data_IF_965100825474
#
_entry.id   IF_965100825474
#
_cell.length_a   1.000
_cell.length_b   1.000
_cell.length_c   1.000
_cell.angle_alpha   90.00
_cell.angle_beta   90.00
_cell.angle_gamma   90.00
#
_symmetry.space_group_name_H-M   'P 1'
#
loop_
_entity.id
_entity.type
_entity.pdbx_description
1 polymer ?
#
# COMPACT_ATOMS: atom_id res chain seq x y z
N UNK A 1 17.00 -56.10 -40.71
CA UNK A 1 17.85 -55.67 -40.17
C UNK A 1 17.79 -54.36 -40.40
N UNK A 2 17.37 -53.13 -38.92
CA UNK A 2 17.04 -51.75 -39.40
C UNK A 2 18.62 -51.08 -38.86
N UNK A 3 18.49 -50.31 -39.95
CA UNK A 3 19.11 -49.09 -39.32
C UNK A 3 18.91 -47.53 -40.32
N UNK A 4 18.05 -46.49 -40.05
CA UNK A 4 18.24 -45.21 -40.48
C UNK A 4 18.70 -44.41 -39.42
N UNK A 5 20.15 -43.25 -39.54
CA UNK A 5 20.70 -43.06 -38.42
C UNK A 5 20.11 -41.43 -38.73
N UNK A 6 19.53 -41.01 -38.60
CA UNK A 6 19.21 -39.17 -38.54
C UNK A 6 19.51 -38.71 -37.74
N UNK A 7 20.57 -37.41 -38.43
CA UNK A 7 21.52 -36.74 -37.56
C UNK A 7 21.07 -35.18 -38.38
N UNK A 8 21.57 -34.06 -37.54
CA UNK A 8 21.34 -32.65 -38.48
C UNK A 8 19.73 -32.28 -38.37
N UNK A 9 19.12 -32.09 -37.54
CA UNK A 9 17.82 -31.10 -37.23
C UNK A 9 17.71 -30.55 -36.00
N UNK A 10 18.29 -30.71 -34.77
CA UNK A 10 18.42 -30.38 -33.27
C UNK A 10 18.54 -29.46 -32.81
N UNK A 11 19.52 -28.24 -33.75
CA UNK A 11 20.03 -27.21 -32.84
C UNK A 11 20.02 -25.70 -32.56
N UNK A 12 18.94 -25.62 -34.21
CA UNK A 12 18.54 -24.39 -34.09
C UNK A 12 17.32 -24.29 -33.01
N UNK A 13 16.27 -25.61 -32.25
CA UNK A 13 15.18 -25.30 -31.64
C UNK A 13 15.63 -25.33 -30.19
N UNK A 14 16.71 -25.54 -30.29
CA UNK A 14 17.36 -25.89 -28.60
C UNK A 14 17.61 -24.74 -27.98
N UNK A 15 18.84 -23.77 -29.15
CA UNK A 15 19.06 -22.48 -28.12
C UNK A 15 17.95 -21.42 -28.29
N UNK A 16 16.73 -21.42 -28.83
CA UNK A 16 15.97 -20.61 -28.72
C UNK A 16 14.94 -21.11 -27.44
N UNK A 17 14.92 -22.30 -26.91
CA UNK A 17 13.83 -22.93 -25.86
C UNK A 17 14.93 -22.46 -24.45
N UNK A 18 15.95 -22.63 -25.07
CA UNK A 18 16.85 -21.88 -23.58
C UNK A 18 17.31 -20.59 -23.12
N UNK A 19 17.09 -19.69 -24.72
CA UNK A 19 17.00 -18.01 -24.11
C UNK A 19 15.95 -18.13 -23.92
N UNK A 20 14.60 -18.72 -24.45
CA UNK A 20 12.83 -18.35 -23.49
C UNK A 20 13.50 -18.55 -22.12
N UNK A 21 13.53 -19.74 -21.59
CA UNK A 21 13.69 -19.98 -20.41
C UNK A 21 14.63 -18.97 -19.32
N UNK A 22 15.96 -18.95 -19.80
CA UNK A 22 16.58 -18.02 -19.09
C UNK A 22 15.89 -16.41 -19.44
N UNK A 23 15.17 -16.17 -20.30
CA UNK A 23 14.20 -14.67 -20.14
C UNK A 23 13.22 -15.00 -19.22
N UNK A 24 12.63 -16.03 -19.19
CA UNK A 24 11.36 -16.27 -17.88
C UNK A 24 12.23 -16.61 -16.76
N UNK A 25 13.37 -16.97 -16.26
CA UNK A 25 13.75 -17.02 -15.09
C UNK A 25 14.32 -15.60 -14.98
N UNK A 26 14.91 -14.51 -15.63
CA UNK A 26 15.10 -13.04 -15.56
C UNK A 26 14.12 -12.17 -15.08
N UNK A 27 12.38 -12.90 -15.54
CA UNK A 27 11.88 -12.30 -15.04
C UNK A 27 11.42 -12.69 -13.76
N UNK A 28 12.16 -11.85 -12.99
CA UNK A 28 11.66 -11.73 -11.32
C UNK A 28 10.07 -11.43 -11.27
N UNK A 29 9.50 -12.20 -10.61
CA UNK A 29 8.02 -11.59 -10.41
C UNK A 29 8.30 -10.72 -9.17
N UNK A 30 8.16 -9.26 -10.42
CA UNK A 30 7.51 -7.89 -9.37
C UNK A 30 6.87 -8.30 -8.86
N UNK A 31 6.46 -8.90 -7.51
CA UNK A 31 5.29 -8.43 -6.25
C UNK A 31 5.49 -7.35 -5.63
N UNK A 32 4.57 -6.47 -5.60
CA UNK A 32 4.65 -5.04 -5.44
C UNK A 32 3.75 -5.03 -4.53
N UNK A 33 3.67 -3.74 -3.94
CA UNK A 33 2.42 -3.17 -2.60
C UNK A 33 1.16 -3.93 -2.87
N UNK A 34 0.90 -4.41 -1.68
CA UNK A 34 0.09 -5.60 -1.56
C UNK A 34 -0.87 -5.23 -0.44
N UNK A 35 -2.21 -4.59 -0.64
CA UNK A 35 -3.01 -3.78 0.30
C UNK A 35 -3.97 -4.92 0.91
N UNK A 36 -4.05 -5.54 2.12
CA UNK A 36 -4.84 -7.11 2.35
C UNK A 36 -5.66 -6.38 2.75
N UNK A 37 -6.18 -5.36 3.82
CA UNK A 37 -7.16 -4.96 4.59
C UNK A 37 -7.78 -3.48 4.44
N UNK A 38 -8.71 -2.48 4.12
CA UNK A 38 -8.91 -1.43 4.23
C UNK A 38 -10.19 -1.31 4.91
N UNK A 39 -10.56 -0.93 6.20
CA UNK A 39 -11.34 -0.60 7.21
C UNK A 39 -11.71 0.83 7.40
N UNK A 40 -12.75 0.95 6.94
CA UNK A 40 -13.49 2.62 7.10
C UNK A 40 -15.07 2.76 7.61
N UNK A 41 -15.28 3.37 9.09
CA UNK A 41 -16.36 2.58 9.65
C UNK A 41 -17.43 3.93 8.67
N UNK A 42 -18.09 3.14 8.91
CA UNK A 42 -19.54 4.04 8.14
C UNK A 42 -20.63 5.26 8.88
N UNK A 43 -20.81 6.05 8.52
CA UNK A 43 -21.58 6.97 9.16
C UNK A 43 -21.23 7.06 11.37
N UNK A 44 -20.55 8.21 11.21
CA UNK A 44 -20.29 8.72 12.87
C UNK A 44 -21.44 9.23 13.29
N UNK A 45 -21.90 8.46 14.45
CA UNK A 45 -22.36 9.75 14.95
C UNK A 45 -21.90 10.82 16.01
N UNK A 46 -22.70 11.91 16.07
CA UNK A 46 -21.51 13.04 16.75
C UNK A 46 -21.02 12.77 17.71
N UNK A 47 -20.14 13.31 17.94
CA UNK A 47 -18.90 13.24 18.87
C UNK A 47 -18.20 12.40 19.33
N UNK A 48 -18.06 11.28 17.93
CA UNK A 48 -17.28 9.86 18.21
C UNK A 48 -15.53 10.29 17.83
N UNK A 49 -14.92 9.35 18.13
CA UNK A 49 -13.40 8.78 17.36
C UNK A 49 -13.86 8.21 16.14
N UNK A 50 -13.66 8.35 14.51
CA UNK A 50 -13.19 7.12 14.01
C UNK A 50 -12.14 6.78 13.63
N UNK A 51 -12.12 5.40 13.52
CA UNK A 51 -10.26 5.01 13.18
C UNK A 51 -10.85 4.85 12.10
N UNK A 52 -9.85 4.69 11.13
CA UNK A 52 -9.87 4.32 9.95
C UNK A 52 -8.33 3.15 9.99
N UNK A 53 -8.35 1.82 9.39
CA UNK A 53 -7.14 1.42 9.43
C UNK A 53 -7.06 1.02 7.96
N UNK A 54 -5.90 0.73 7.68
CA UNK A 54 -5.61 0.26 6.15
C UNK A 54 -4.16 -1.04 6.66
N UNK A 55 -4.09 -2.15 6.57
CA UNK A 55 -3.25 -3.04 6.31
C UNK A 55 -2.55 -3.38 4.96
N UNK A 56 -1.92 -3.21 4.77
CA UNK A 56 -0.93 -3.91 3.22
C UNK A 56 0.85 -4.62 3.38
N UNK A 57 1.14 -5.74 2.44
CA UNK A 57 2.14 -5.63 2.49
C UNK A 57 2.68 -5.30 1.66
N UNK A 58 4.56 -4.88 1.57
CA UNK A 58 5.79 -4.68 0.43
C UNK A 58 6.54 -6.23 0.69
N UNK A 59 7.14 -6.09 -0.86
CA UNK A 59 8.01 -7.41 -1.09
C UNK A 59 9.44 -6.58 -0.29
N UNK A 60 10.29 -7.66 -0.13
CA UNK A 60 11.48 -7.58 0.11
C UNK A 60 12.38 -6.37 -0.93
N UNK A 61 13.29 -5.33 -0.09
CA UNK A 61 13.19 -4.14 -0.69
C UNK A 61 12.83 -3.05 -1.02
N UNK A 62 11.38 -3.10 -0.64
CA UNK A 62 10.88 -2.03 -1.84
C UNK A 62 10.15 -1.15 -0.27
N UNK A 63 9.24 -0.30 -0.67
CA UNK A 63 9.02 0.98 0.50
C UNK A 63 8.10 1.74 -0.31
N UNK A 64 7.22 2.19 0.48
CA UNK A 64 6.09 3.35 0.40
C UNK A 64 6.58 4.79 0.32
N UNK A 65 6.92 5.35 -0.46
CA UNK A 65 6.96 6.92 -0.58
C UNK A 65 5.87 7.43 0.26
N UNK A 66 4.62 7.36 -0.23
CA UNK A 66 3.31 8.10 1.22
C UNK A 66 2.45 7.35 1.20
N UNK A 67 1.89 7.75 2.67
CA UNK A 67 0.64 7.00 2.61
C UNK A 67 -0.75 8.22 3.16
N UNK A 68 -1.53 8.38 2.67
CA UNK A 68 -2.46 9.80 2.64
C UNK A 68 -3.72 9.42 2.82
N UNK A 69 -4.31 10.07 3.68
CA UNK A 69 -5.69 9.64 3.88
C UNK A 69 -6.57 10.80 3.41
N UNK A 70 -7.65 10.61 2.88
CA UNK A 70 -8.45 11.69 2.37
C UNK A 70 -9.77 11.69 2.79
N UNK A 71 -10.94 12.88 2.56
CA UNK A 71 -12.18 12.96 2.91
C UNK A 71 -12.13 13.91 1.56
N UNK A 72 -13.79 13.46 1.17
CA UNK A 72 -14.09 14.37 0.07
C UNK A 72 -13.25 15.13 -0.93
N UNK A 73 -12.41 14.00 -1.84
CA UNK A 73 -11.33 14.37 -2.28
C UNK A 73 -10.00 15.47 -1.34
N UNK A 74 -10.28 15.81 -0.34
CA UNK A 74 -9.19 16.27 0.40
C UNK A 74 -8.29 15.39 1.26
N UNK A 75 -7.15 15.98 1.28
CA UNK A 75 -6.07 15.51 2.06
C UNK A 75 -6.02 16.01 3.43
N UNK A 76 -6.17 15.20 4.34
CA UNK A 76 -5.79 15.83 5.47
C UNK A 76 -4.67 15.07 6.70
N UNK A 77 -4.05 13.93 6.16
CA UNK A 77 -3.37 13.33 6.90
C UNK A 77 -2.33 12.52 5.63
N UNK A 78 -1.10 12.71 5.75
CA UNK A 78 0.07 12.07 4.85
C UNK A 78 1.03 11.66 6.54
N UNK A 79 1.56 10.16 5.87
CA UNK A 79 2.99 9.77 6.58
C UNK A 79 3.88 9.65 5.38
N UNK A 80 4.94 10.56 5.44
CA UNK A 80 6.60 9.91 4.70
C UNK A 80 7.16 8.69 5.86
N UNK A 81 7.09 7.64 5.02
CA UNK A 81 7.66 6.46 5.47
C UNK A 81 9.11 6.78 5.21
N UNK A 82 10.39 6.42 6.16
CA UNK A 82 11.64 6.47 5.98
C UNK A 82 12.33 5.13 6.18
N UNK A 83 12.63 4.49 5.17
CA UNK A 83 12.93 2.96 5.91
C UNK A 83 14.69 3.11 6.28
N UNK A 84 15.63 4.14 6.55
CA UNK A 84 16.58 4.97 7.17
C UNK A 84 16.56 5.33 8.27
N UNK A 85 15.26 5.69 8.83
CA UNK A 85 15.30 6.45 10.00
C UNK A 85 14.52 5.89 10.64
N UNK A 86 14.44 5.96 12.45
CA UNK A 86 13.77 5.67 13.19
C UNK A 86 11.81 6.21 13.47
N UNK A 87 11.86 7.29 12.92
CA UNK A 87 10.79 8.28 12.39
C UNK A 87 10.55 8.17 11.38
N UNK A 88 8.97 8.08 11.43
CA UNK A 88 8.52 8.57 10.10
C UNK A 88 7.65 10.43 9.94
N UNK A 89 7.80 10.97 8.52
CA UNK A 89 7.74 12.14 8.87
C UNK A 89 5.91 12.11 8.75
N UNK A 90 6.08 13.30 9.09
CA UNK A 90 4.11 13.14 9.31
C UNK A 90 3.81 14.61 9.01
N UNK A 91 2.98 14.42 7.87
CA UNK A 91 2.05 16.28 7.38
C UNK A 91 0.57 16.08 7.67
N UNK A 92 0.27 17.12 8.18
CA UNK A 92 -1.78 17.08 8.41
C UNK A 92 -1.51 18.38 7.95
N UNK A 93 -3.10 18.23 6.99
CA UNK A 93 -3.97 19.45 6.39
C UNK A 93 -4.28 19.42 7.08
N UNK A 94 -4.83 20.49 7.69
CA UNK A 94 -6.43 21.38 8.84
C UNK A 94 -7.41 21.46 7.54
N UNK A 95 -8.84 20.58 7.59
CA UNK A 95 -9.92 20.40 6.85
C UNK A 95 -10.80 20.58 7.78
N UNK A 96 -11.87 21.51 7.65
CA UNK A 96 -12.99 21.96 8.32
C UNK A 96 -13.86 20.49 8.49
N UNK A 97 -14.17 20.25 9.76
CA UNK A 97 -15.32 18.99 10.05
C UNK A 97 -14.09 18.16 10.70
N UNK A 98 -12.62 18.14 10.35
CA UNK A 98 -11.97 17.28 10.48
C UNK A 98 -10.82 17.29 11.52
N UNK A 99 -10.68 16.75 12.77
CA UNK A 99 -10.05 16.81 13.93
C UNK A 99 -8.97 14.94 14.32
N UNK A 100 -7.71 15.65 13.77
CA UNK A 100 -7.01 14.50 13.64
C UNK A 100 -6.66 14.19 14.97
N UNK A 101 -6.78 12.90 15.42
CA UNK A 101 -5.93 12.84 17.05
C UNK A 101 -4.38 11.80 16.49
N UNK A 102 -3.47 12.96 16.61
CA UNK A 102 -2.09 12.38 16.01
C UNK A 102 -1.69 11.83 17.11
N UNK A 103 -2.03 11.61 18.01
CA UNK A 103 -1.61 10.56 19.32
C UNK A 103 -1.71 8.62 19.04
N UNK A 104 -3.13 8.81 18.51
CA UNK A 104 -3.49 7.36 17.97
C UNK A 104 -3.07 7.08 16.34
N UNK A 105 -2.94 8.13 15.89
CA UNK A 105 -2.91 8.30 14.23
C UNK A 105 -1.55 7.81 14.17
N UNK A 106 -1.10 6.55 13.13
CA UNK A 106 0.20 6.54 12.67
C UNK A 106 0.40 5.27 11.63
N UNK A 107 1.26 4.84 12.01
CA UNK A 107 1.92 3.30 11.21
C UNK A 107 2.73 2.19 12.37
N UNK A 108 2.02 1.11 11.66
CA UNK A 108 2.66 -0.04 12.83
C UNK A 108 3.26 -1.17 11.61
N UNK A 109 4.77 -1.35 12.44
CA UNK A 109 5.42 -2.37 10.65
C UNK A 109 5.68 -3.52 11.93
N UNK A 110 5.24 -4.87 10.95
CA UNK A 110 5.61 -6.02 11.60
C UNK A 110 6.11 -6.56 10.56
N UNK A 111 7.33 -7.15 10.62
CA UNK A 111 7.72 -7.89 9.11
C UNK A 111 7.50 -7.37 8.36
N UNK A 112 7.12 -8.03 7.24
CA UNK A 112 6.90 -7.24 6.01
C UNK A 112 5.08 -7.03 5.84
N UNK A 113 4.30 -6.90 6.93
CA UNK A 113 3.34 -6.48 7.53
C UNK A 113 3.45 -5.10 7.64
N UNK A 114 2.29 -4.13 7.28
CA UNK A 114 2.42 -2.54 8.09
C UNK A 114 1.10 -2.03 7.81
N UNK A 115 0.37 -1.88 8.95
CA UNK A 115 -0.69 -0.62 9.44
C UNK A 115 -0.72 0.38 9.65
N UNK A 116 -1.42 0.89 9.20
CA UNK A 116 -1.77 2.73 9.31
C UNK A 116 -3.01 2.81 9.69
N UNK A 117 -3.26 3.72 10.84
CA UNK A 117 -4.19 4.07 11.14
C UNK A 117 -4.49 5.80 11.08
N UNK A 118 -5.29 6.37 10.66
CA UNK A 118 -6.10 7.82 10.98
C UNK A 118 -7.05 7.58 11.62
N UNK A 119 -7.23 8.69 12.96
CA UNK A 119 -8.32 8.86 13.66
C UNK A 119 -8.55 9.86 13.41
N UNK A 120 -10.19 10.42 13.68
CA UNK A 120 -10.22 11.95 13.65
C UNK A 120 -11.46 11.67 14.78
N UNK A 121 -11.78 12.15 15.12
CA UNK A 121 -12.95 13.21 16.21
C UNK A 121 -13.68 14.07 15.16
N UNK A 122 -15.29 13.67 15.10
CA UNK A 122 -15.81 14.32 14.60
C UNK A 122 -16.17 15.31 15.26
N UNK A 123 -16.97 16.48 14.51
CA UNK A 123 -17.12 17.84 15.52
C UNK A 123 -18.63 17.72 15.37
N UNK A 124 -19.06 18.68 17.16
CA UNK A 124 -20.59 19.05 16.86
C UNK A 124 -21.27 19.58 15.91
N UNK A 125 -21.82 19.35 14.87
CA UNK A 125 -22.65 20.31 13.92
C UNK A 125 -22.68 21.46 14.51
N UNK A 126 -22.37 22.27 13.77
CA UNK A 126 -23.00 24.08 14.16
C UNK A 126 -24.27 23.91 13.31
N UNK A 127 -25.15 23.75 14.22
CA UNK A 127 -26.73 24.75 14.01
C UNK A 127 -26.12 25.51 13.17
N UNK A 128 -26.80 25.43 11.61
CA UNK A 128 -26.67 27.02 10.99
C UNK A 128 -28.02 27.54 11.44
N UNK A 129 -27.79 28.29 11.85
CA UNK A 129 -29.08 29.30 12.68
C UNK A 129 -28.90 30.31 11.95
N UNK A 130 -29.69 29.99 10.42
CA UNK A 130 -29.92 31.45 9.99
C UNK A 130 -30.88 31.84 10.42
N UNK A 131 -30.06 33.17 10.83
CA UNK A 131 -31.19 34.98 10.84
C UNK A 131 -32.05 34.93 9.68
#
# INVERSE_FOLDING_TARGET
MASQGQGWTMNLCKAGKLGLAVLLLVIEVTDSLHIEDVFIPMYPTQNQTITMDCVYKLSEGEYVDSIKWYKDNEEFYRILPNPHRERDKVVIFKKPGINLDRQNSGVSRFNSRTQTRGNIRTRRGRESTTS
#
